data_IF_742822951702
#
_entry.id   IF_742822951702
#
_cell.length_a   1.000
_cell.length_b   1.000
_cell.length_c   1.000
_cell.angle_alpha   90.00
_cell.angle_beta   90.00
_cell.angle_gamma   90.00
#
_symmetry.space_group_name_H-M   'P 1'
#
loop_
_entity.id
_entity.type
_entity.pdbx_description
1 polymer ?
#
# COMPACT_ATOMS: atom_id res chain seq x y z
N UNK A 1 10.43 -4.83 -27.10
CA UNK A 1 10.88 -4.10 -28.66
C UNK A 1 10.44 -2.55 -28.05
N UNK A 2 10.78 -1.13 -27.60
CA UNK A 2 10.33 -0.29 -27.38
C UNK A 2 10.18 -0.17 -29.32
N UNK A 3 9.06 0.92 -29.10
CA UNK A 3 8.60 1.59 -30.34
C UNK A 3 9.77 2.35 -31.18
N UNK A 4 10.38 2.34 -32.45
CA UNK A 4 11.17 3.13 -32.73
C UNK A 4 11.02 4.61 -33.08
N UNK A 5 10.70 5.55 -31.76
CA UNK A 5 10.38 6.67 -32.07
C UNK A 5 11.85 7.67 -32.18
N UNK A 6 11.59 7.87 -33.29
CA UNK A 6 12.40 8.98 -34.04
C UNK A 6 13.33 9.66 -32.21
N UNK A 7 14.78 8.89 -32.24
CA UNK A 7 15.93 9.79 -31.40
C UNK A 7 16.30 11.06 -32.48
N UNK A 8 16.16 11.48 -31.53
CA UNK A 8 16.59 13.58 -32.16
C UNK A 8 17.26 13.80 -30.52
N UNK A 9 18.91 13.81 -30.36
CA UNK A 9 19.29 14.74 -29.70
C UNK A 9 18.87 16.59 -30.08
N UNK A 10 18.85 17.21 -28.94
CA UNK A 10 19.01 18.97 -29.11
C UNK A 10 19.90 18.87 -28.09
N UNK A 11 20.66 20.20 -29.06
CA UNK A 11 21.82 20.42 -28.17
C UNK A 11 21.84 21.15 -26.77
N UNK A 12 22.29 21.13 -25.63
CA UNK A 12 22.04 21.74 -24.73
C UNK A 12 22.42 23.27 -24.61
N UNK A 13 21.23 24.35 -23.85
CA UNK A 13 22.00 25.42 -23.67
C UNK A 13 23.32 25.48 -22.97
N UNK A 14 24.44 26.49 -23.80
CA UNK A 14 25.61 27.00 -23.50
C UNK A 14 26.24 26.78 -21.97
N UNK A 15 25.27 27.06 -21.41
CA UNK A 15 25.63 27.27 -19.39
C UNK A 15 24.52 25.95 -18.56
N UNK A 16 24.17 24.61 -19.78
CA UNK A 16 22.97 23.70 -18.86
C UNK A 16 24.30 22.64 -18.18
N UNK A 17 24.04 22.44 -16.44
CA UNK A 17 24.73 21.73 -15.97
C UNK A 17 24.09 20.35 -15.09
N UNK A 18 24.66 19.47 -15.28
CA UNK A 18 24.36 18.77 -14.29
C UNK A 18 24.63 19.11 -12.59
N UNK A 19 24.02 18.57 -11.30
CA UNK A 19 25.03 18.78 -10.33
C UNK A 19 24.52 18.34 -9.44
N UNK A 20 25.13 18.37 -8.53
CA UNK A 20 25.07 17.33 -6.95
C UNK A 20 25.25 18.38 -5.79
N UNK A 21 24.58 18.53 -5.13
CA UNK A 21 24.44 19.79 -3.97
C UNK A 21 24.59 18.34 -2.71
N UNK A 22 25.65 18.61 -1.96
CA UNK A 22 25.58 17.90 -0.62
C UNK A 22 24.84 19.34 0.57
N UNK A 23 24.05 18.89 1.17
CA UNK A 23 23.52 19.33 1.94
C UNK A 23 23.58 18.97 3.85
N UNK A 24 23.68 19.51 4.75
CA UNK A 24 24.04 19.65 6.37
C UNK A 24 22.12 20.05 6.90
N UNK A 25 21.93 19.00 7.50
CA UNK A 25 20.97 19.02 7.78
C UNK A 25 20.85 19.70 9.17
N UNK A 26 21.87 20.08 9.94
CA UNK A 26 22.22 20.26 11.05
C UNK A 26 22.44 21.90 10.76
N UNK A 27 22.46 22.51 9.71
CA UNK A 27 22.73 24.05 9.02
C UNK A 27 21.14 24.32 8.23
N UNK A 28 20.44 24.19 8.68
CA UNK A 28 18.87 24.34 8.08
C UNK A 28 19.11 23.67 6.19
N UNK A 29 19.90 22.56 6.51
CA UNK A 29 20.16 22.07 4.99
C UNK A 29 21.38 23.09 3.83
N UNK A 30 21.71 24.12 4.39
CA UNK A 30 22.55 24.88 3.97
C UNK A 30 23.75 23.98 2.95
N UNK A 31 23.81 24.61 1.21
CA UNK A 31 24.99 23.77 0.78
C UNK A 31 26.25 23.89 0.93
N UNK A 32 26.62 22.48 1.34
CA UNK A 32 27.79 22.58 1.97
C UNK A 32 29.01 22.47 1.09
N UNK A 33 28.47 21.57 -0.32
CA UNK A 33 29.45 21.06 -1.38
C UNK A 33 28.79 21.14 -2.70
N UNK A 34 29.19 21.71 -3.64
CA UNK A 34 28.29 22.05 -4.99
C UNK A 34 29.04 21.58 -6.09
N UNK A 35 28.88 20.23 -6.45
CA UNK A 35 29.50 19.68 -7.98
C UNK A 35 28.49 20.27 -9.49
N UNK A 36 28.90 20.47 -10.41
CA UNK A 36 28.57 20.33 -11.93
C UNK A 36 29.71 20.52 -12.85
N UNK A 37 28.91 19.42 -13.84
CA UNK A 37 29.50 19.33 -14.92
C UNK A 37 28.83 19.76 -15.94
N UNK A 38 29.51 20.14 -17.16
CA UNK A 38 28.65 20.73 -18.16
C UNK A 38 28.03 19.33 -19.05
N UNK A 39 27.24 20.06 -19.66
CA UNK A 39 26.15 18.21 -20.12
C UNK A 39 25.89 19.17 -21.85
N UNK A 40 26.41 19.10 -22.40
CA UNK A 40 26.52 18.91 -24.30
C UNK A 40 25.39 19.07 -25.00
N UNK A 41 24.94 17.63 -24.32
CA UNK A 41 23.37 16.70 -25.24
C UNK A 41 22.35 16.70 -24.27
N UNK A 42 21.22 16.67 -24.51
CA UNK A 42 19.95 16.25 -23.68
C UNK A 42 18.56 15.45 -24.70
N UNK A 43 19.01 14.45 -24.42
CA UNK A 43 18.17 13.25 -25.19
C UNK A 43 17.02 13.59 -24.84
N UNK A 44 15.65 13.42 -25.62
CA UNK A 44 14.53 13.30 -25.26
C UNK A 44 14.02 12.02 -24.98
N UNK A 45 14.31 10.35 -25.43
CA UNK A 45 13.94 9.57 -25.38
C UNK A 45 15.23 8.16 -25.32
N UNK A 46 16.56 8.93 -24.70
CA UNK A 46 17.15 8.22 -24.31
C UNK A 46 18.01 8.31 -22.98
N UNK A 47 18.78 7.82 -22.36
CA UNK A 47 19.70 8.08 -20.99
C UNK A 47 20.73 8.48 -21.33
N UNK A 48 21.54 9.82 -20.63
CA UNK A 48 22.49 10.45 -20.96
C UNK A 48 23.28 9.50 -18.96
N UNK A 49 24.34 8.97 -19.66
CA UNK A 49 25.28 9.07 -17.95
C UNK A 49 25.95 10.07 -18.21
N UNK A 50 25.99 10.71 -17.03
CA UNK A 50 26.91 11.73 -16.05
C UNK A 50 27.09 11.37 -14.59
N UNK A 51 28.56 10.97 -14.38
CA UNK A 51 29.53 10.83 -13.50
C UNK A 51 29.53 12.21 -13.06
N UNK A 52 29.33 12.42 -11.55
CA UNK A 52 30.16 13.35 -10.58
C UNK A 52 30.22 12.88 -9.33
N UNK A 53 31.49 12.96 -9.18
CA UNK A 53 32.21 12.76 -7.82
C UNK A 53 32.16 13.66 -6.39
N UNK A 54 31.92 13.11 -5.40
CA UNK A 54 32.37 13.90 -4.53
C UNK A 54 32.74 13.32 -3.25
N UNK A 55 33.54 13.60 -2.48
CA UNK A 55 34.10 13.21 -1.07
C UNK A 55 33.22 13.22 0.05
N UNK A 56 32.92 12.10 0.73
CA UNK A 56 31.74 12.64 2.28
C UNK A 56 33.21 12.42 3.41
N UNK A 57 33.22 13.53 3.62
CA UNK A 57 33.94 13.05 4.90
C UNK A 57 33.16 12.02 6.01
N UNK A 58 33.79 11.97 7.08
CA UNK A 58 33.39 10.67 8.00
C UNK A 58 32.68 11.00 9.43
N UNK A 59 32.11 12.13 9.07
CA UNK A 59 31.60 13.03 10.77
C UNK A 59 30.18 13.53 10.27
N UNK A 60 29.06 13.47 9.95
CA UNK A 60 28.01 13.88 10.61
C UNK A 60 26.97 13.14 11.26
N UNK A 61 26.88 12.93 12.57
CA UNK A 61 26.07 12.09 13.41
C UNK A 61 24.37 11.39 12.81
N UNK A 62 24.48 12.76 11.88
CA UNK A 62 22.52 12.48 10.97
C UNK A 62 22.83 11.92 9.78
N UNK A 63 24.36 12.08 9.02
CA UNK A 63 24.67 11.97 7.58
C UNK A 63 24.48 13.22 6.55
N UNK A 64 24.58 13.20 5.17
CA UNK A 64 24.60 13.90 4.44
C UNK A 64 22.84 14.25 3.82
N UNK A 65 22.26 14.85 3.00
CA UNK A 65 21.53 15.15 2.27
C UNK A 65 22.00 15.12 0.82
N UNK A 66 21.66 14.40 -0.53
CA UNK A 66 22.21 15.18 -1.49
C UNK A 66 20.82 15.48 -2.76
N UNK A 67 21.04 16.39 -3.18
CA UNK A 67 20.19 17.06 -4.45
C UNK A 67 20.79 16.80 -5.70
N UNK A 68 20.09 16.27 -6.17
CA UNK A 68 20.89 16.32 -7.72
C UNK A 68 19.33 17.04 -8.33
N UNK A 69 20.16 17.38 -9.88
CA UNK A 69 19.21 19.00 -10.48
C UNK A 69 20.13 18.88 -12.06
N UNK A 70 19.68 19.53 -13.05
CA UNK A 70 19.61 20.53 -14.13
C UNK A 70 19.47 21.87 -14.04
N UNK A 71 20.60 22.41 -14.48
CA UNK A 71 20.39 23.78 -14.21
C UNK A 71 20.42 24.54 -15.89
N UNK A 72 20.14 25.28 -15.90
CA UNK A 72 19.61 25.95 -17.52
C UNK A 72 19.08 25.55 -18.75
N UNK A 73 18.49 24.32 -18.34
CA UNK A 73 17.77 23.98 -19.23
C UNK A 73 16.20 24.44 -19.88
N UNK A 74 16.48 24.49 -21.00
CA UNK A 74 15.60 25.18 -21.90
C UNK A 74 14.23 25.26 -21.08
N UNK A 75 13.38 26.15 -21.27
CA UNK A 75 12.13 26.15 -20.45
C UNK A 75 10.94 25.60 -21.30
N UNK A 76 11.57 25.51 -22.81
CA UNK A 76 10.58 25.72 -24.09
C UNK A 76 10.07 24.01 -24.43
N UNK A 77 10.52 22.93 -23.03
CA UNK A 77 10.26 21.93 -23.25
C UNK A 77 9.57 22.28 -22.01
N UNK A 78 8.28 22.00 -21.45
CA UNK A 78 7.77 21.44 -20.34
C UNK A 78 7.94 19.62 -19.70
N UNK A 79 8.81 19.55 -19.21
CA UNK A 79 8.88 18.09 -18.59
C UNK A 79 8.71 18.10 -17.63
N UNK A 80 7.90 17.04 -17.74
CA UNK A 80 6.90 17.00 -15.80
C UNK A 80 7.97 16.16 -15.20
N UNK A 81 9.24 16.79 -15.13
CA UNK A 81 10.46 16.20 -14.32
C UNK A 81 12.20 15.76 -14.95
N UNK A 82 12.68 15.89 -14.50
CA UNK A 82 13.90 14.93 -14.60
C UNK A 82 14.34 13.63 -14.35
N UNK A 83 14.25 12.44 -15.05
CA UNK A 83 14.43 11.08 -14.13
C UNK A 83 15.51 10.61 -13.88
N UNK A 84 16.08 10.55 -12.93
CA UNK A 84 17.11 9.71 -12.10
C UNK A 84 16.81 8.34 -12.50
N UNK A 85 17.72 7.57 -13.03
CA UNK A 85 17.64 5.80 -12.41
C UNK A 85 19.49 5.88 -12.43
N UNK A 86 19.81 4.60 -11.24
CA UNK A 86 21.00 4.33 -10.57
C UNK A 86 21.74 5.60 -10.55
N UNK A 87 21.38 6.17 -8.85
CA UNK A 87 22.08 6.91 -8.50
C UNK A 87 22.94 6.19 -7.30
N UNK A 88 23.82 5.92 -7.99
CA UNK A 88 24.45 4.81 -7.60
C UNK A 88 25.58 5.83 -6.80
N UNK A 89 26.38 5.78 -5.22
CA UNK A 89 27.06 6.62 -4.38
C UNK A 89 28.36 5.40 -4.04
N UNK A 90 29.06 5.65 -4.29
CA UNK A 90 30.58 4.46 -4.47
C UNK A 90 31.27 5.33 -3.25
N UNK A 91 31.15 4.27 -2.15
CA UNK A 91 31.66 5.14 -1.09
C UNK A 91 33.40 4.29 -1.17
N UNK A 92 34.43 4.84 -0.89
CA UNK A 92 35.71 4.06 -1.32
C UNK A 92 35.87 2.99 0.67
N UNK A 93 36.32 2.12 -0.01
CA UNK A 93 36.69 1.19 1.12
C UNK A 93 35.56 1.06 2.03
N UNK A 94 34.45 0.60 2.01
CA UNK A 94 33.66 -0.08 3.35
C UNK A 94 34.17 -1.23 3.49
N UNK A 95 33.99 -1.25 4.92
CA UNK A 95 34.32 -2.53 5.40
C UNK A 95 33.48 -3.62 4.57
N UNK A 96 33.74 -4.80 4.60
CA UNK A 96 32.92 -5.57 3.54
C UNK A 96 31.24 -5.71 3.73
N UNK A 97 30.31 -5.26 3.29
CA UNK A 97 29.38 -5.05 3.53
C UNK A 97 28.76 -6.22 4.95
N UNK A 98 28.35 -5.32 5.79
CA UNK A 98 27.91 -5.88 6.45
C UNK A 98 26.85 -6.62 6.16
N UNK A 99 26.18 -7.80 5.60
CA UNK A 99 24.83 -8.16 4.91
C UNK A 99 24.23 -6.80 5.41
N UNK A 100 23.02 -6.30 4.99
CA UNK A 100 22.69 -5.28 5.27
C UNK A 100 21.65 -5.47 5.50
N UNK A 101 21.62 -5.05 7.32
CA UNK A 101 20.43 -5.62 8.24
C UNK A 101 19.07 -5.90 7.01
N UNK A 102 19.20 -7.15 7.04
CA UNK A 102 17.82 -7.67 6.62
C UNK A 102 16.69 -7.31 7.00
N UNK A 103 16.50 -5.93 6.51
CA UNK A 103 15.30 -4.90 7.33
C UNK A 103 14.26 -6.07 7.08
N UNK A 104 13.45 -6.62 8.70
CA UNK A 104 12.29 -7.16 8.69
C UNK A 104 11.24 -6.07 7.94
N UNK A 105 10.82 -6.86 6.98
CA UNK A 105 9.60 -5.78 6.30
C UNK A 105 8.34 -6.17 7.21
N UNK A 106 8.61 -7.00 8.02
CA UNK A 106 7.21 -7.10 8.89
C UNK A 106 8.10 -7.73 10.49
N UNK A 107 8.27 -6.71 11.22
CA UNK A 107 8.74 -6.91 12.55
C UNK A 107 7.66 -7.93 13.62
N UNK A 108 6.51 -8.33 13.16
CA UNK A 108 5.81 -9.56 13.53
C UNK A 108 5.75 -8.88 15.03
N UNK A 109 5.23 -7.74 15.17
CA UNK A 109 5.23 -7.13 16.69
C UNK A 109 3.56 -6.85 16.76
N UNK A 110 2.96 -7.66 16.62
CA UNK A 110 1.53 -7.74 17.39
C UNK A 110 1.26 -6.71 19.10
N UNK A 111 0.94 -5.96 18.84
CA UNK A 111 0.80 -5.86 20.94
C UNK A 111 0.32 -6.83 21.55
N UNK A 112 1.29 -7.34 21.99
CA UNK A 112 0.76 -8.99 22.78
C UNK A 112 -0.95 -8.28 24.00
N UNK A 113 -0.83 -7.10 24.42
CA UNK A 113 -1.53 -7.17 25.54
C UNK A 113 -2.28 -5.42 25.02
N UNK A 114 -3.18 -5.55 25.54
CA UNK A 114 -4.32 -3.90 25.79
C UNK A 114 -4.21 -3.82 27.20
N UNK A 115 -4.91 -2.93 27.67
CA UNK A 115 -5.11 -3.03 29.21
C UNK A 115 -6.44 -3.34 29.40
N UNK A 116 -7.30 -3.43 28.93
CA UNK A 116 -9.05 -3.65 28.46
C UNK A 116 -9.23 -5.11 27.45
N UNK A 117 -7.59 -5.76 26.92
CA UNK A 117 -8.20 -6.52 25.97
C UNK A 117 -6.98 -7.68 26.00
N UNK A 118 -7.23 -8.67 26.08
CA UNK A 118 -6.12 -9.95 25.85
C UNK A 118 -6.52 -10.74 24.20
N UNK A 119 -5.29 -10.62 23.72
CA UNK A 119 -4.78 -11.11 22.63
C UNK A 119 -5.30 -13.00 22.68
N UNK A 120 -6.21 -13.18 21.56
CA UNK A 120 -7.10 -14.18 21.62
C UNK A 120 -6.71 -15.15 20.16
N UNK A 121 -5.98 -14.41 19.27
CA UNK A 121 -5.80 -14.89 18.10
C UNK A 121 -5.21 -14.09 17.38
N UNK A 122 -4.34 -14.32 16.51
CA UNK A 122 -3.07 -13.74 15.35
C UNK A 122 -2.28 -14.73 14.27
N UNK A 123 -2.38 -14.24 13.33
CA UNK A 123 -1.67 -14.69 12.49
C UNK A 123 -0.31 -13.34 11.89
N UNK A 124 0.83 -13.85 12.13
CA UNK A 124 2.07 -13.33 12.14
C UNK A 124 2.41 -13.54 10.40
N UNK A 125 2.02 -14.52 9.79
CA UNK A 125 2.84 -14.84 8.63
C UNK A 125 3.61 -15.29 8.54
N UNK A 126 4.51 -15.85 9.90
CA UNK A 126 5.51 -16.16 10.29
C UNK A 126 6.72 -17.74 9.21
N UNK A 127 5.49 -18.37 8.84
CA UNK A 127 5.57 -19.64 7.95
C UNK A 127 5.93 -19.41 6.56
N UNK A 128 6.40 -19.82 5.69
CA UNK A 128 7.20 -19.84 4.17
C UNK A 128 6.21 -19.77 3.48
N UNK A 129 4.39 -20.16 3.93
CA UNK A 129 3.33 -20.08 3.54
C UNK A 129 2.16 -19.66 3.71
N UNK A 130 1.09 -19.43 3.23
CA UNK A 130 -0.66 -19.51 3.54
C UNK A 130 -0.54 -20.03 4.19
N UNK A 131 -1.56 -20.00 5.82
CA UNK A 131 -2.09 -21.21 6.29
C UNK A 131 -3.86 -21.27 5.56
N UNK A 132 -3.74 -22.32 4.99
CA UNK A 132 -4.76 -22.68 4.08
C UNK A 132 -5.97 -23.07 4.73
N UNK A 133 -5.61 -23.10 6.23
CA UNK A 133 -6.76 -24.03 7.57
C UNK A 133 -7.45 -22.29 7.67
N UNK A 134 -6.82 -21.21 7.68
CA UNK A 134 -7.25 -19.94 7.78
C UNK A 134 -7.76 -18.70 6.84
N UNK A 135 -6.68 -19.08 5.92
CA UNK A 135 -7.58 -18.23 4.11
C UNK A 135 -7.72 -19.05 3.49
N UNK A 136 -8.29 -18.43 2.59
CA UNK A 136 -9.18 -19.46 1.13
C UNK A 136 -8.59 -17.96 0.49
N UNK A 137 -8.49 -18.46 -0.79
CA UNK A 137 -8.56 -17.77 -2.12
C UNK A 137 -10.11 -17.77 -2.91
N UNK A 138 -9.82 -16.11 -3.46
CA UNK A 138 -11.39 -15.79 -4.03
C UNK A 138 -10.86 -16.23 -5.70
N UNK A 139 -11.21 -16.56 -6.75
CA UNK A 139 -10.48 -16.21 -8.01
C UNK A 139 -11.59 -15.23 -8.87
N UNK A 140 -10.56 -15.28 -10.25
CA UNK A 140 -11.37 -14.85 -11.10
C UNK A 140 -11.73 -13.11 -11.22
N UNK A 141 -12.90 -13.34 -11.58
CA UNK A 141 -13.81 -11.38 -11.97
C UNK A 141 -14.79 -11.57 -11.15
N UNK A 142 -15.05 -12.51 -10.32
CA UNK A 142 -16.10 -12.29 -9.63
C UNK A 142 -17.99 -13.20 -10.08
N UNK A 143 -17.88 -13.41 -11.24
CA UNK A 143 -18.63 -14.17 -12.50
C UNK A 143 -18.97 -15.27 -11.82
N UNK A 144 -18.01 -16.11 -11.24
CA UNK A 144 -18.53 -17.35 -10.22
C UNK A 144 -19.29 -17.20 -8.92
N UNK A 145 -19.22 -15.99 -8.45
CA UNK A 145 -19.91 -15.50 -7.18
C UNK A 145 -21.24 -14.57 -7.62
N UNK A 146 -21.70 -14.61 -8.73
CA UNK A 146 -22.49 -14.14 -9.14
C UNK A 146 -22.46 -12.08 -9.27
N UNK A 147 -21.33 -11.98 -8.88
CA UNK A 147 -20.87 -10.45 -9.18
C UNK A 147 -20.05 -10.32 -10.27
N UNK A 148 -19.95 -10.21 -11.16
CA UNK A 148 -19.10 -10.02 -12.02
C UNK A 148 -18.33 -8.52 -12.09
N UNK A 149 -16.79 -8.52 -12.22
CA UNK A 149 -16.33 -7.23 -11.76
C UNK A 149 -16.51 -6.71 -10.73
N UNK A 150 -16.39 -7.78 -10.06
CA UNK A 150 -17.03 -8.28 -8.09
C UNK A 150 -17.96 -6.76 -7.82
N UNK A 151 -18.69 -6.73 -8.82
CA UNK A 151 -19.78 -5.87 -8.62
C UNK A 151 -19.66 -4.69 -8.62
N UNK A 152 -17.83 -3.93 -9.09
CA UNK A 152 -17.81 -2.54 -9.20
C UNK A 152 -16.74 -2.31 -10.26
N UNK A 153 -17.52 -3.06 -11.56
CA UNK A 153 -16.36 -3.20 -12.89
C UNK A 153 -15.04 -3.05 -12.93
N UNK A 154 -14.74 -4.06 -11.07
CA UNK A 154 -13.07 -3.97 -11.19
C UNK A 154 -12.70 -4.75 -12.32
N UNK A 155 -11.06 -4.44 -12.90
CA UNK A 155 -10.69 -4.68 -14.43
C UNK A 155 -9.56 -6.09 -13.71
N UNK A 156 -9.52 -6.54 -12.40
CA UNK A 156 -7.89 -7.38 -12.73
C UNK A 156 -8.92 -8.82 -12.77
N UNK A 157 -8.36 -10.03 -12.47
CA UNK A 157 -8.45 -11.27 -12.51
C UNK A 157 -8.17 -11.77 -11.01
N UNK A 158 -8.34 -11.75 -9.83
CA UNK A 158 -7.94 -12.78 -8.94
C UNK A 158 -7.55 -13.96 -9.20
N UNK A 159 -6.07 -14.41 -8.79
CA UNK A 159 -5.55 -15.84 -8.93
C UNK A 159 -4.78 -16.38 -7.31
N UNK A 160 -4.33 -17.42 -7.09
CA UNK A 160 -3.63 -17.75 -6.11
C UNK A 160 -2.01 -18.04 -6.45
N UNK A 161 -1.76 -17.24 -7.67
CA UNK A 161 -0.47 -17.68 -8.31
C UNK A 161 0.91 -16.96 -7.52
N UNK A 162 2.04 -17.43 -7.30
CA UNK A 162 2.99 -16.79 -5.94
C UNK A 162 3.52 -15.61 -6.98
N UNK A 163 2.88 -15.32 -8.22
CA UNK A 163 3.43 -13.75 -8.81
C UNK A 163 2.70 -12.63 -7.93
N UNK A 164 1.30 -13.08 -7.63
CA UNK A 164 0.30 -12.23 -7.00
C UNK A 164 0.20 -12.35 -5.29
N UNK A 165 0.15 -13.51 -4.81
CA UNK A 165 0.34 -13.51 -3.36
C UNK A 165 1.67 -14.58 -3.29
N UNK A 166 1.97 -14.31 -1.93
CA UNK A 166 2.83 -15.49 -1.21
C UNK A 166 3.37 -14.67 0.19
N UNK A 167 3.93 -15.69 0.77
CA UNK A 167 4.30 -15.34 2.09
C UNK A 167 5.95 -15.28 2.28
N UNK A 168 6.35 -14.14 2.78
CA UNK A 168 7.64 -14.12 3.17
C UNK A 168 8.41 -13.49 3.95
N UNK A 169 9.58 -13.91 4.86
CA UNK A 169 9.54 -13.50 5.74
C UNK A 169 9.08 -12.24 6.89
N UNK A 170 7.77 -13.48 7.26
CA UNK A 170 6.71 -12.92 8.11
C UNK A 170 5.79 -11.38 7.37
N UNK A 171 6.02 -11.74 6.66
CA UNK A 171 4.89 -11.00 5.71
C UNK A 171 4.25 -11.68 4.37
N UNK A 172 2.70 -11.48 4.44
CA UNK A 172 1.66 -11.70 3.49
C UNK A 172 1.71 -10.61 2.32
N UNK A 173 2.10 -10.67 1.18
CA UNK A 173 2.37 -9.91 0.38
C UNK A 173 0.80 -10.25 -0.96
N UNK A 174 0.17 -9.22 -1.34
CA UNK A 174 -0.08 -9.09 -2.38
C UNK A 174 -0.18 -8.19 -3.62
N UNK A 175 0.46 -8.67 -5.10
CA UNK A 175 0.91 -7.92 -5.63
C UNK A 175 -0.36 -7.83 -6.61
N UNK A 176 -0.78 -6.64 -7.38
CA UNK A 176 -1.46 -6.10 -8.51
C UNK A 176 -0.33 -6.41 -9.83
N UNK A 177 -0.42 -7.08 -10.93
CA UNK A 177 0.40 -6.72 -11.57
C UNK A 177 -0.51 -6.89 -13.04
N UNK A 178 0.65 -6.51 -13.90
CA UNK A 178 -0.26 -6.19 -15.57
C UNK A 178 0.18 -7.37 -16.55
N UNK A 179 -0.70 -8.11 -16.93
CA UNK A 179 0.21 -8.93 -18.43
C UNK A 179 -0.05 -8.38 -19.71
N UNK A 180 0.91 -7.81 -20.03
CA UNK A 180 1.34 -7.00 -21.36
C UNK A 180 0.69 -7.65 -22.65
N UNK A 181 0.98 -9.11 -22.61
CA UNK A 181 0.87 -10.08 -23.59
C UNK A 181 -0.88 -10.44 -23.49
N UNK A 182 -1.41 -10.34 -22.46
CA UNK A 182 -3.17 -10.23 -22.72
C UNK A 182 -3.97 -9.01 -22.55
N UNK A 183 -3.21 -8.08 -21.63
CA UNK A 183 -4.11 -6.84 -21.84
C UNK A 183 -4.82 -6.83 -20.66
N UNK A 184 -4.38 -7.65 -19.54
CA UNK A 184 -5.09 -8.01 -18.18
C UNK A 184 -4.24 -7.67 -17.36
N UNK A 185 -5.21 -7.12 -15.95
CA UNK A 185 -4.19 -7.25 -14.70
C UNK A 185 -5.07 -8.36 -14.10
N UNK A 186 -4.13 -8.62 -12.82
CA UNK A 186 -3.66 -9.42 -12.28
C UNK A 186 -3.74 -9.62 -10.45
N UNK A 187 -4.61 -9.92 -10.11
CA UNK A 187 -3.83 -9.45 -8.30
C UNK A 187 -4.64 -10.55 -7.78
N UNK A 188 -4.64 -10.57 -5.78
CA UNK A 188 -5.15 -11.46 -4.88
C UNK A 188 -6.12 -11.05 -4.42
N UNK A 189 -7.22 -11.72 -4.01
CA UNK A 189 -8.11 -11.62 -2.80
C UNK A 189 -8.32 -12.91 -2.04
N UNK A 190 -8.02 -12.66 -1.06
CA UNK A 190 -8.16 -13.47 0.63
C UNK A 190 -9.13 -13.19 1.39
N UNK A 191 -9.83 -14.36 2.03
CA UNK A 191 -11.28 -14.34 2.79
C UNK A 191 -10.61 -15.53 3.86
N UNK A 192 -11.08 -15.02 5.45
CA UNK A 192 -11.04 -16.43 6.37
C UNK A 192 -12.15 -16.76 6.90
N UNK A 193 -12.81 -16.97 5.63
CA UNK A 193 -14.36 -17.34 5.46
C UNK A 193 -14.29 -18.90 5.98
N UNK A 194 -14.88 -19.47 6.86
CA UNK A 194 -14.59 -21.07 7.38
C UNK A 194 -13.66 -21.49 8.50
N UNK A 195 -12.69 -20.59 8.04
CA UNK A 195 -11.76 -20.48 9.52
C UNK A 195 -11.45 -19.61 10.44
N UNK A 196 -11.38 -18.47 10.36
CA UNK A 196 -11.21 -17.59 11.52
C UNK A 196 -12.01 -16.41 10.91
N UNK A 197 -13.21 -16.28 12.50
CA UNK A 197 -14.09 -15.47 12.11
C UNK A 197 -13.92 -14.26 13.51
N UNK A 198 -14.58 -13.21 13.55
CA UNK A 198 -14.64 -12.21 14.49
C UNK A 198 -15.85 -11.91 14.83
N UNK A 199 -16.24 -11.84 15.97
CA UNK A 199 -17.58 -11.05 16.46
C UNK A 199 -17.13 -10.11 18.32
N UNK A 200 -17.27 -9.00 18.26
CA UNK A 200 -17.02 -7.74 19.07
C UNK A 200 -14.96 -7.95 19.56
N UNK A 201 -15.02 -7.13 20.43
CA UNK A 201 -13.64 -7.13 21.06
C UNK A 201 -12.69 -6.14 19.93
N UNK A 202 -11.56 -6.26 19.86
CA UNK A 202 -10.38 -5.43 19.25
C UNK A 202 -9.68 -6.31 17.86
N UNK A 203 -9.77 -5.89 16.86
CA UNK A 203 -8.68 -6.19 15.65
C UNK A 203 -7.97 -5.60 15.13
N UNK A 204 -6.67 -5.65 15.29
CA UNK A 204 -5.77 -4.92 14.61
C UNK A 204 -5.05 -5.52 13.17
N UNK A 205 -4.93 -4.69 12.25
CA UNK A 205 -3.86 -4.98 11.35
C UNK A 205 -3.07 -3.95 10.83
N UNK A 206 -1.69 -5.23 11.23
CA UNK A 206 -0.69 -4.22 10.37
C UNK A 206 -0.26 -4.37 9.24
N UNK A 207 0.02 -3.06 8.51
CA UNK A 207 -0.23 -3.53 7.15
C UNK A 207 0.87 -2.26 6.23
N UNK A 208 1.25 -2.38 4.75
CA UNK A 208 1.44 -1.05 4.09
C UNK A 208 0.70 -0.88 2.52
N UNK A 209 0.05 -0.12 2.53
CA UNK A 209 -0.87 -0.42 1.26
C UNK A 209 0.04 0.45 -0.15
N UNK A 210 -0.25 -0.50 -1.24
CA UNK A 210 0.33 0.47 -3.07
C UNK A 210 -0.03 1.87 -3.05
N UNK A 211 0.29 2.44 -3.92
CA UNK A 211 0.31 3.62 -4.31
C UNK A 211 0.67 3.73 -5.82
N UNK A 212 -0.25 3.63 -6.38
CA UNK A 212 -0.33 3.77 -8.06
C UNK A 212 -1.84 4.20 -8.39
N UNK A 213 -1.74 4.50 -9.93
CA UNK A 213 -3.00 5.31 -10.43
C UNK A 213 -4.27 3.77 -10.77
N UNK A 214 -5.32 3.96 -10.42
CA UNK A 214 -6.29 3.15 -10.40
C UNK A 214 -6.24 2.03 -9.31
N UNK A 215 -5.55 1.94 -8.52
CA UNK A 215 -5.35 0.84 -7.45
C UNK A 215 -6.30 0.92 -6.36
N UNK A 216 -6.82 0.11 -6.07
CA UNK A 216 -7.67 -0.07 -4.61
C UNK A 216 -7.72 -0.87 -3.44
N UNK A 217 -6.59 -0.92 -3.04
CA UNK A 217 -6.35 -1.76 -1.61
C UNK A 217 -7.31 -1.61 -0.53
N UNK A 218 -7.56 -3.06 0.14
CA UNK A 218 -8.56 -3.07 1.30
C UNK A 218 -8.39 -4.14 1.77
N UNK A 219 -8.52 -3.70 3.65
CA UNK A 219 -9.06 -4.44 4.50
C UNK A 219 -10.11 -4.58 5.33
N UNK A 220 -10.83 -5.48 5.03
CA UNK A 220 -12.30 -5.49 5.37
C UNK A 220 -13.17 -6.80 5.34
N UNK A 221 -14.14 -6.78 6.08
CA UNK A 221 -15.26 -7.55 7.03
C UNK A 221 -16.33 -7.91 5.50
N UNK A 222 -16.82 -9.27 5.86
CA UNK A 222 -17.84 -9.73 5.16
C UNK A 222 -18.59 -10.33 6.59
N UNK A 223 -20.12 -10.62 6.67
CA UNK A 223 -20.75 -11.58 7.36
C UNK A 223 -20.45 -13.02 6.86
N UNK A 224 -20.12 -13.54 8.16
CA UNK A 224 -19.44 -15.51 7.94
C UNK A 224 -20.86 -15.91 7.55
N UNK A 225 -22.51 -15.69 7.72
CA UNK A 225 -23.58 -15.96 7.08
C UNK A 225 -24.36 -15.06 6.67
N UNK A 226 -24.86 -15.05 5.85
CA UNK A 226 -25.57 -14.35 5.26
C UNK A 226 -27.50 -14.43 5.98
N UNK A 227 -27.32 -14.03 7.08
CA UNK A 227 -28.52 -14.36 8.29
C UNK A 227 -29.56 -14.04 7.95
N UNK A 228 -29.26 -12.38 7.07
CA UNK A 228 -30.44 -11.19 6.77
C UNK A 228 -31.06 -11.05 5.28
N UNK A 229 -30.17 -12.44 4.71
CA UNK A 229 -29.85 -12.00 3.10
C UNK A 229 -29.09 -11.72 3.12
N UNK A 230 -28.54 -11.74 1.38
CA UNK A 230 -27.12 -11.08 0.93
C UNK A 230 -26.76 -9.43 0.55
N UNK A 231 -25.91 -9.25 0.50
CA UNK A 231 -25.86 -8.11 0.60
C UNK A 231 -26.54 -6.38 0.08
N UNK A 232 -26.61 -5.61 0.91
CA UNK A 232 -26.02 -5.04 2.27
C UNK A 232 -26.53 -5.81 3.32
N UNK A 233 -27.80 -6.05 3.52
CA UNK A 233 -28.52 -7.11 4.46
C UNK A 233 -27.93 -7.54 5.60
N UNK A 234 -26.59 -8.36 5.26
CA UNK A 234 -25.55 -9.05 6.20
C UNK A 234 -25.03 -8.15 6.67
N UNK A 235 -24.53 -6.74 6.38
CA UNK A 235 -23.70 -5.75 6.78
C UNK A 235 -22.69 -6.08 5.92
N UNK A 236 -21.21 -5.46 5.95
CA UNK A 236 -19.96 -5.14 5.94
C UNK A 236 -19.42 -4.17 6.63
N UNK A 237 -18.26 -4.18 6.78
CA UNK A 237 -17.27 -3.51 7.70
C UNK A 237 -15.78 -3.04 7.39
N UNK A 238 -15.35 -2.16 6.47
CA UNK A 238 -13.82 -1.78 5.77
C UNK A 238 -13.20 -1.00 6.93
N UNK A 239 -12.61 -2.08 7.42
CA UNK A 239 -11.13 -1.51 7.83
C UNK A 239 -10.35 -0.40 7.26
N UNK A 240 -10.19 -0.61 6.22
CA UNK A 240 -9.14 0.30 5.58
C UNK A 240 -9.74 0.00 4.41
N UNK A 241 -10.00 1.19 3.00
CA UNK A 241 -9.88 1.45 1.81
C UNK A 241 -9.09 2.55 1.89
N UNK A 242 -7.55 2.31 0.50
CA UNK A 242 -7.22 3.26 -0.01
C UNK A 242 -7.45 3.25 -1.63
N UNK A 243 -7.10 4.38 -2.87
CA UNK A 243 -7.25 4.57 -3.81
C UNK A 243 -5.86 5.15 -4.21
N UNK A 244 -5.65 4.73 -5.70
CA UNK A 244 -4.69 5.68 -6.32
C UNK A 244 -3.48 5.59 -5.53
N UNK A 245 -3.31 7.24 -5.79
CA UNK A 245 -1.75 7.39 -5.23
C UNK A 245 -2.18 8.00 -3.76
N UNK A 246 -3.08 8.19 -3.02
CA UNK A 246 -3.03 9.00 -1.85
C UNK A 246 -3.21 8.40 -1.04
N UNK A 247 -1.80 8.05 -0.58
CA UNK A 247 -1.47 7.64 1.08
C UNK A 247 -2.16 8.54 2.28
N UNK A 248 -1.77 9.70 2.35
CA UNK A 248 -2.38 10.72 2.93
C UNK A 248 -3.85 10.29 3.35
N UNK A 249 -4.57 9.86 2.43
CA UNK A 249 -5.87 9.73 2.75
C UNK A 249 -6.77 7.91 2.86
N UNK A 250 -7.42 7.98 3.90
CA UNK A 250 -7.98 6.51 3.92
C UNK A 250 -9.66 6.85 4.27
N UNK A 251 -9.93 5.50 3.67
CA UNK A 251 -11.49 5.57 3.89
C UNK A 251 -12.16 4.27 4.48
N UNK A 252 -12.51 4.59 6.28
CA UNK A 252 -13.57 3.54 6.45
C UNK A 252 -14.99 3.25 6.30
N UNK A 253 -15.54 2.48 6.48
CA UNK A 253 -16.94 2.47 6.29
C UNK A 253 -18.30 1.03 6.60
N UNK A 254 -18.97 1.35 7.32
CA UNK A 254 -19.75 0.00 7.58
C UNK A 254 -21.46 0.22 6.90
N UNK A 255 -21.30 -1.13 6.18
CA UNK A 255 -22.15 -0.80 5.24
C UNK A 255 -23.79 -1.76 5.30
N UNK A 256 -24.75 -1.69 5.41
CA UNK A 256 -25.76 -1.94 6.02
C UNK A 256 -27.15 -1.48 5.16
N UNK A 257 -28.64 -2.40 5.52
CA UNK A 257 -29.89 -1.81 4.77
C UNK A 257 -30.55 -3.07 4.28
N UNK A 258 -31.87 -2.83 4.34
CA UNK A 258 -32.46 -4.01 4.45
C UNK A 258 -33.63 -3.90 3.31
N UNK A 259 -34.08 -2.63 3.11
CA UNK A 259 -34.98 -2.56 2.11
C UNK A 259 -33.85 -1.83 0.88
N UNK A 260 -33.10 -0.67 1.23
CA UNK A 260 -31.76 -0.52 0.28
C UNK A 260 -30.49 -0.08 0.77
N UNK A 261 -29.39 0.08 -0.20
CA UNK A 261 -28.18 0.06 0.74
C UNK A 261 -28.39 1.19 1.41
N UNK A 262 -27.55 1.20 2.43
CA UNK A 262 -27.18 2.30 3.53
C UNK A 262 -25.55 2.07 3.69
N UNK A 263 -25.16 3.25 4.13
CA UNK A 263 -23.36 2.99 4.28
C UNK A 263 -23.43 3.91 5.50
N UNK A 264 -22.50 3.94 6.36
CA UNK A 264 -21.88 5.08 7.29
C UNK A 264 -19.72 5.08 7.09
N UNK A 265 -19.67 6.75 6.19
CA UNK A 265 -18.31 6.06 5.69
C UNK A 265 -17.36 7.66 5.89
N UNK A 266 -16.40 7.70 6.62
CA UNK A 266 -15.65 8.25 6.83
C UNK A 266 -14.33 8.70 6.04
N UNK A 267 -13.99 9.80 5.01
CA UNK A 267 -13.33 9.88 4.58
C UNK A 267 -11.82 10.32 6.03
N UNK A 268 -10.84 10.12 6.16
CA UNK A 268 -9.71 10.40 6.78
C UNK A 268 -8.79 11.29 6.26
N UNK A 269 -8.38 12.20 6.03
CA UNK A 269 -7.11 12.75 5.83
C UNK A 269 -6.24 13.10 6.62
N UNK A 270 -5.19 11.93 6.22
CA UNK A 270 -3.87 11.84 7.78
C UNK A 270 -2.64 12.94 7.31
N UNK A 271 -2.13 13.32 8.46
CA UNK A 271 -1.10 14.22 8.34
C UNK A 271 0.20 13.12 8.20
N UNK A 272 1.23 13.83 7.78
CA UNK A 272 2.50 13.46 8.03
C UNK A 272 2.93 12.88 9.57
N UNK A 273 2.41 13.38 10.27
CA UNK A 273 2.36 12.91 11.70
C UNK A 273 1.60 11.28 11.88
N UNK A 274 0.58 11.24 10.75
CA UNK A 274 -0.49 10.05 11.54
C UNK A 274 0.11 8.76 10.60
N UNK A 275 1.54 8.83 9.44
CA UNK A 275 1.59 7.87 8.78
C UNK A 275 2.97 8.00 7.98
N UNK A 276 3.25 6.90 8.22
CA UNK A 276 4.71 6.87 7.81
C UNK A 276 4.59 6.50 6.24
N UNK A 277 5.91 7.35 5.72
CA UNK A 277 6.02 7.07 3.94
C UNK A 277 7.32 6.27 4.25
N UNK A 278 7.67 6.01 4.92
CA UNK A 278 8.30 4.65 5.13
C UNK A 278 7.53 3.60 4.53
N UNK A 279 7.84 2.69 3.73
CA UNK A 279 7.22 1.34 3.09
C UNK A 279 7.47 0.29 4.25
N UNK A 280 8.73 0.55 5.17
CA UNK A 280 9.28 -0.48 6.40
C UNK A 280 8.66 0.08 7.79
N UNK A 281 7.62 0.96 7.82
CA UNK A 281 7.11 1.16 8.95
C UNK A 281 5.40 1.53 8.44
N UNK A 282 5.17 -0.03 9.15
CA UNK A 282 3.71 -0.34 8.29
C UNK A 282 3.09 0.70 9.58
N UNK A 283 2.11 0.80 9.20
CA UNK A 283 0.83 1.57 9.82
C UNK A 283 -0.27 0.29 10.58
N UNK A 284 -0.74 0.77 11.37
CA UNK A 284 -1.68 0.06 11.79
C UNK A 284 -3.34 0.57 12.04
N UNK A 285 -3.84 -0.32 11.49
CA UNK A 285 -5.57 0.00 11.46
C UNK A 285 -6.26 -1.06 12.47
N UNK A 286 -7.37 -0.65 13.29
CA UNK A 286 -7.53 -1.21 14.36
C UNK A 286 -9.19 -1.07 14.14
N UNK A 287 -9.40 -1.87 14.38
CA UNK A 287 -11.21 -2.11 14.63
C UNK A 287 -11.75 -2.37 15.93
N UNK A 288 -12.19 -1.51 17.18
CA UNK A 288 -12.87 -1.72 18.54
C UNK A 288 -14.24 -1.89 17.95
N UNK A 289 -14.92 -2.52 18.36
CA UNK A 289 -16.11 -3.29 17.81
C UNK A 289 -17.05 -3.86 18.83
N UNK A 290 -18.22 -3.62 19.83
CA UNK A 290 -18.83 -4.06 20.40
C UNK A 290 -20.40 -4.32 20.26
N UNK A 291 -21.28 -4.36 20.86
CA UNK A 291 -22.71 -4.51 20.92
C UNK A 291 -23.63 -3.18 20.45
N UNK A 292 -22.49 -2.17 21.24
CA UNK A 292 -22.83 -0.95 21.10
C UNK A 292 -22.63 -0.01 19.31
N UNK A 293 -21.22 -0.43 18.81
CA UNK A 293 -21.03 0.58 17.81
C UNK A 293 -19.38 -0.11 17.59
N UNK A 294 -19.02 1.17 16.88
CA UNK A 294 -17.47 0.24 16.38
C UNK A 294 -16.49 1.82 16.49
N UNK A 295 -15.56 1.67 16.81
CA UNK A 295 -14.59 2.61 17.02
C UNK A 295 -13.11 2.09 15.56
N UNK A 296 -13.00 2.99 14.99
CA UNK A 296 -11.64 2.54 14.21
C UNK A 296 -10.55 4.17 14.52
N UNK A 297 -9.45 3.08 14.27
CA UNK A 297 -7.94 3.90 15.09
C UNK A 297 -7.05 3.57 14.23
N UNK A 298 -6.04 4.64 13.62
CA UNK A 298 -4.73 4.38 13.10
C UNK A 298 -3.97 4.76 13.75
N UNK A 299 -3.17 3.73 13.72
CA UNK A 299 -1.88 4.22 14.25
C UNK A 299 -1.97 4.45 15.88
N UNK A 300 -3.10 4.19 16.58
CA UNK A 300 -3.31 4.90 18.01
C UNK A 300 -3.99 5.75 17.84
N UNK A 301 -4.90 6.56 17.05
CA UNK A 301 -5.50 7.55 16.63
C UNK A 301 -6.88 7.24 16.31
N UNK A 302 -7.91 6.98 17.41
CA UNK A 302 -8.92 7.35 16.98
C UNK A 302 -9.55 8.06 15.90
N UNK A 303 -9.96 7.51 14.82
CA UNK A 303 -10.29 8.06 13.27
C UNK A 303 -12.08 8.62 13.66
N UNK A 304 -12.98 8.03 14.23
CA UNK A 304 -14.07 7.96 14.64
C UNK A 304 -14.46 6.59 14.87
N UNK A 305 -15.69 7.00 15.73
CA UNK A 305 -17.05 6.03 16.10
C UNK A 305 -18.20 6.33 15.83
N UNK A 306 -18.76 5.05 15.48
CA UNK A 306 -20.48 5.50 15.25
C UNK A 306 -21.00 4.17 16.25
N UNK A 307 -22.27 4.79 16.86
CA UNK A 307 -22.93 4.03 17.40
C UNK A 307 -23.97 3.69 16.76
N UNK A 308 -24.83 2.33 17.11
CA UNK A 308 -25.66 1.51 16.93
C UNK A 308 -26.83 2.55 16.44
N UNK A 309 -27.18 3.01 17.30
CA UNK A 309 -28.06 3.85 17.81
C UNK A 309 -28.28 5.38 17.12
N UNK A 310 -27.43 6.19 15.93
CA UNK A 310 -27.45 7.01 15.31
C UNK A 310 -28.00 6.00 14.08
N UNK A 311 -27.44 5.08 13.55
CA UNK A 311 -27.89 4.17 11.75
C UNK A 311 -28.98 4.24 12.04
N UNK A 312 -29.61 4.92 10.94
CA UNK A 312 -31.38 4.92 10.57
C UNK A 312 -31.48 3.36 9.76
N UNK A 313 -32.50 2.86 10.24
CA UNK A 313 -32.56 1.31 9.90
C UNK A 313 -32.32 0.28 10.02
N UNK A 314 -31.36 0.14 11.03
CA UNK A 314 -30.70 -0.70 10.96
C UNK A 314 -31.07 -2.21 11.57
N UNK A 315 -32.23 -2.43 11.62
CA UNK A 315 -32.82 -3.21 12.55
C UNK A 315 -33.41 -4.28 11.23
N UNK A 316 -32.61 -5.48 10.97
CA UNK A 316 -32.45 -6.14 12.53
C UNK A 316 -30.77 -5.94 12.09
N UNK A 317 -29.92 -5.60 13.27
CA UNK A 317 -28.54 -5.34 13.25
C UNK A 317 -27.82 -6.14 12.84
N UNK A 318 -26.96 -6.36 11.82
CA UNK A 318 -25.73 -7.29 11.44
C UNK A 318 -24.89 -6.99 12.12
N UNK A 319 -24.86 -6.30 12.31
CA UNK A 319 -23.34 -6.35 13.12
C UNK A 319 -23.22 -6.57 14.48
N UNK A 320 -24.17 -7.61 15.08
CA UNK A 320 -24.26 -8.22 16.08
C UNK A 320 -23.70 -9.63 15.94
N UNK A 321 -23.40 -9.90 14.82
CA UNK A 321 -23.06 -11.39 14.00
C UNK A 321 -21.56 -11.47 14.18
N UNK A 322 -21.38 -12.48 13.54
CA UNK A 322 -19.93 -12.77 13.26
C UNK A 322 -19.54 -12.85 11.86
N UNK A 323 -18.10 -11.78 11.41
CA UNK A 323 -17.84 -11.93 10.33
C UNK A 323 -16.11 -12.48 10.37
N UNK A 324 -15.84 -12.54 8.79
CA UNK A 324 -14.57 -12.93 8.22
C UNK A 324 -13.82 -11.98 7.73
N UNK A 325 -12.68 -11.94 7.83
CA UNK A 325 -11.70 -10.75 7.19
C UNK A 325 -11.69 -11.05 5.36
N UNK A 326 -11.62 -10.05 4.62
CA UNK A 326 -11.12 -10.12 3.72
C UNK A 326 -10.09 -9.35 3.67
N UNK A 327 -8.96 -9.76 2.54
CA UNK A 327 -7.64 -8.79 2.07
C UNK A 327 -7.32 -9.32 0.59
N UNK A 328 -7.52 -7.78 0.27
CA UNK A 328 -7.18 -7.58 -1.55
C UNK A 328 -6.86 -6.23 -1.89
N UNK A 329 -6.03 -6.22 -3.09
CA UNK A 329 -5.50 -5.41 -4.10
C UNK A 329 -6.88 -5.08 -5.91
N UNK A 330 -7.63 -4.41 -5.52
CA UNK A 330 -8.26 -4.50 -6.89
C UNK A 330 -7.71 -3.73 -7.81
N UNK A 331 -8.09 -3.26 -8.50
CA UNK A 331 -7.27 -2.74 -9.89
C UNK A 331 -8.56 -2.20 -11.05
N UNK A 332 -8.50 -0.86 -11.06
CA UNK A 332 -9.43 -0.33 -11.50
C UNK A 332 -10.84 -0.22 -11.08
N UNK A 333 -12.31 -0.08 -11.64
CA UNK A 333 -13.39 -0.02 -11.03
C UNK A 333 -14.32 1.42 -10.76
N UNK A 334 -14.94 1.41 -9.78
CA UNK A 334 -16.03 2.47 -9.59
C UNK A 334 -15.39 3.58 -8.52
N UNK A 335 -14.34 2.55 -7.88
CA UNK A 335 -14.01 3.35 -6.57
C UNK A 335 -12.60 4.44 -6.95
N UNK A 336 -12.05 4.09 -7.88
CA UNK A 336 -10.48 4.89 -7.91
C UNK A 336 -10.40 6.35 -8.58
N UNK A 337 -10.36 7.29 -8.76
CA UNK A 337 -10.65 8.26 -9.47
C UNK A 337 -9.73 8.39 -10.51
N UNK A 338 -8.65 7.52 -10.64
CA UNK A 338 -7.38 7.24 -12.01
C UNK A 338 -8.04 6.13 -12.70
N UNK A 339 -7.68 5.79 -14.05
CA UNK A 339 -7.68 4.74 -14.72
C UNK A 339 -6.40 4.31 -14.43
N UNK A 340 -6.23 3.02 -14.24
CA UNK A 340 -4.91 2.39 -14.11
C UNK A 340 -4.35 2.24 -15.00
N UNK A 341 -2.71 2.88 -14.39
CA UNK A 341 -1.53 3.08 -15.72
C UNK A 341 -0.65 2.06 -15.88
N UNK A 342 -0.57 0.96 -16.61
CA UNK A 342 0.33 -0.21 -17.07
C UNK A 342 1.47 -0.03 -16.24
N UNK A 343 2.24 1.11 -16.86
CA UNK A 343 3.19 1.73 -16.21
C UNK A 343 3.91 1.81 -15.55
N UNK A 344 2.76 1.47 -14.36
CA UNK A 344 2.82 1.54 -12.98
C UNK A 344 3.06 0.40 -12.24
N UNK A 345 2.69 -0.59 -12.56
CA UNK A 345 2.74 -2.04 -12.58
C UNK A 345 3.09 -2.72 -12.61
N UNK A 346 4.01 -3.42 -11.63
CA UNK A 346 4.87 -4.32 -12.00
C UNK A 346 3.71 -5.46 -13.54
N UNK A 347 5.46 -5.95 -13.97
CA UNK A 347 4.76 -6.84 -14.72
C UNK A 347 4.76 -8.45 -14.81
N UNK A 348 3.40 -8.97 -14.88
CA UNK A 348 3.54 -10.14 -15.01
C UNK A 348 4.88 -11.08 -15.65
N UNK A 349 5.46 -12.04 -14.95
CA UNK A 349 6.17 -13.07 -15.87
C UNK A 349 7.63 -11.96 -15.78
N UNK A 350 7.70 -11.09 -15.09
CA UNK A 350 9.06 -10.07 -15.23
C UNK A 350 9.75 -10.49 -13.86
N UNK A 351 11.51 -10.58 -14.31
CA UNK A 351 11.90 -11.12 -13.50
C UNK A 351 12.45 -9.61 -12.60
N UNK A 352 12.22 -8.71 -13.05
CA UNK A 352 12.38 -7.28 -12.40
C UNK A 352 11.42 -7.30 -11.04
N UNK A 353 12.27 -6.92 -9.73
CA UNK A 353 11.94 -6.97 -8.82
C UNK A 353 10.85 -5.99 -8.40
N UNK A 354 9.54 -6.01 -7.95
CA UNK A 354 8.46 -5.39 -7.78
C UNK A 354 8.69 -3.95 -6.69
N UNK A 355 9.03 -2.64 -6.52
CA UNK A 355 8.75 -1.77 -5.56
C UNK A 355 7.57 -2.27 -4.56
N UNK A 356 7.57 -1.77 -3.07
CA UNK A 356 6.80 -1.95 -2.25
C UNK A 356 5.83 -1.26 -2.38
N UNK A 357 6.27 -0.24 -2.60
CA UNK A 357 4.60 0.91 -3.07
C UNK A 357 4.35 0.83 -4.43
N UNK A 358 4.29 -0.77 -4.76
CA UNK A 358 2.89 -1.49 -5.32
C UNK A 358 2.44 -2.77 -5.12
N UNK A 359 2.74 -2.87 -3.52
CA UNK A 359 2.29 -3.78 -2.96
C UNK A 359 1.14 -3.91 -1.68
N UNK A 360 0.25 -4.40 -1.63
CA UNK A 360 -0.39 -4.52 -0.33
C UNK A 360 0.48 -5.74 0.73
N UNK A 361 0.93 -5.20 1.61
CA UNK A 361 2.22 -5.81 2.78
C UNK A 361 1.06 -6.12 4.16
N UNK A 362 0.98 -7.29 4.19
CA UNK A 362 0.37 -7.20 5.79
C UNK A 362 1.52 -8.06 7.03
N UNK A 363 1.71 -7.71 7.54
CA UNK A 363 2.41 -7.68 8.86
C UNK A 363 2.02 -8.68 9.91
N UNK A 364 0.64 -8.51 10.22
CA UNK A 364 0.05 -9.41 11.01
C UNK A 364 -1.43 -9.31 11.22
N UNK A 365 -2.03 -9.72 11.22
CA UNK A 365 -3.61 -9.58 11.92
C UNK A 365 -3.77 -10.47 13.48
N UNK A 366 -4.32 -9.18 14.12
CA UNK A 366 -4.52 -9.83 15.43
C UNK A 366 -5.83 -9.66 16.25
N UNK A 367 -5.64 -10.67 16.77
CA UNK A 367 -7.90 -10.56 17.15
C UNK A 367 -7.66 -10.76 18.91
N UNK A 368 -8.19 -9.42 19.55
CA UNK A 368 -8.12 -9.25 20.94
C UNK A 368 -9.59 -9.35 21.80
N UNK A 369 -9.75 -10.21 22.53
CA UNK A 369 -10.94 -9.95 23.67
C UNK A 369 -11.39 -8.51 24.40
N UNK A 370 -12.12 -8.38 25.04
CA UNK A 370 -12.05 -7.63 25.90
C UNK A 370 -12.39 -8.21 27.05
N UNK A 371 -11.58 -7.75 28.38
CA UNK A 371 -11.11 -8.22 29.54
C UNK A 371 -12.80 -8.69 30.05
N UNK A 372 -13.20 -9.70 30.79
CA UNK A 372 -14.31 -9.92 31.59
C UNK A 372 -14.21 -8.98 33.10
N UNK A 373 -14.40 -8.14 33.58
CA UNK A 373 -14.03 -7.97 34.69
C UNK A 373 -14.89 -8.73 35.78
#
# INVERSE_FOLDING_TARGET
KRPESLQYSVAAPSNAKAFIKKLDPNAGFSTVEYISKDVTEISRNDWSRHELTTEVDSVAEQGFYFQFGYNNVATSYNPSGVLYDNVVIEGGLAPEPTPAPTVDFCPNNSPNEYDDYTLTWEDQFSEDSLDTSVWSYMYGDGSQYGIPGWGNSEWQLYTGDAENVYVVNGCLYIVPKYSQSEDQYYSARLRSKDGQTFQFGRIDVGFSAPAMDGVWPAIWMMPEDDRYGGWPRSGEIDLFEGKDKLIDQINTTAHYGHDFHRYYSRWTSLTPQDYTSDPINHNVISLIWDDVGFEWVYNGVSLFTVEYASLPNLEPNPFLERFHMLLNSAVGGHYPAYAPNPDQYCKLNDTAACYDSQKLIIDYVAYYQKNTN
#
